data_IF_867558507625
#
_entry.id   IF_867558507625
#
_cell.length_a   1.000
_cell.length_b   1.000
_cell.length_c   1.000
_cell.angle_alpha   90.00
_cell.angle_beta   90.00
_cell.angle_gamma   90.00
#
_symmetry.space_group_name_H-M   'P 1'
#
loop_
_entity.id
_entity.type
_entity.pdbx_description
1 polymer ?
#
# COMPACT_ATOMS: atom_id res chain seq x y z
N UNK A 1 -66.91 27.41 -32.03
CA UNK A 1 -67.51 27.34 -30.60
C UNK A 1 -66.58 25.81 -30.06
N UNK A 2 -66.00 25.76 -29.08
CA UNK A 2 -65.53 27.21 -27.80
C UNK A 2 -65.17 25.94 -26.83
N UNK A 3 -64.17 25.21 -27.13
CA UNK A 3 -63.23 24.42 -26.28
C UNK A 3 -62.07 24.81 -26.22
N UNK A 4 -62.01 26.57 -24.98
CA UNK A 4 -60.57 26.55 -24.68
C UNK A 4 -60.71 26.16 -22.84
N UNK A 5 -60.78 25.19 -22.59
CA UNK A 5 -61.00 24.39 -21.55
C UNK A 5 -59.19 24.92 -20.38
N UNK A 6 -59.69 26.18 -20.13
CA UNK A 6 -58.47 26.77 -19.41
C UNK A 6 -57.54 25.85 -18.14
N UNK A 7 -56.99 25.43 -18.51
CA UNK A 7 -55.48 24.56 -17.47
C UNK A 7 -55.70 25.32 -16.01
N UNK A 8 -56.41 24.90 -15.22
CA UNK A 8 -56.80 25.09 -13.79
C UNK A 8 -55.32 25.27 -13.41
N UNK A 9 -54.96 26.37 -13.39
CA UNK A 9 -53.13 26.37 -12.70
C UNK A 9 -53.13 25.51 -11.15
N UNK A 10 -52.69 24.92 -11.17
CA UNK A 10 -51.89 24.26 -9.69
C UNK A 10 -51.57 24.98 -8.60
N UNK A 11 -51.75 24.48 -7.64
CA UNK A 11 -51.19 25.72 -5.83
C UNK A 11 -49.80 25.73 -6.06
N UNK A 12 -49.18 24.58 -6.62
CA UNK A 12 -47.96 24.53 -6.63
C UNK A 12 -47.10 25.62 -7.85
N UNK A 13 -48.02 26.06 -8.67
CA UNK A 13 -48.06 27.14 -10.00
C UNK A 13 -47.76 28.50 -9.45
N UNK A 14 -48.91 28.57 -8.56
CA UNK A 14 -50.04 29.54 -8.22
C UNK A 14 -49.11 30.54 -6.94
N UNK A 15 -48.58 29.27 -5.80
CA UNK A 15 -47.73 29.90 -4.62
C UNK A 15 -46.48 29.25 -4.59
N UNK A 16 -45.02 29.92 -4.72
CA UNK A 16 -43.77 29.63 -4.68
C UNK A 16 -44.55 28.68 -3.34
N UNK A 17 -44.44 27.26 -3.12
CA UNK A 17 -43.94 26.04 -2.78
C UNK A 17 -42.91 25.88 -1.98
N UNK A 18 -42.42 25.51 -0.67
CA UNK A 18 -40.69 25.54 -0.46
C UNK A 18 -40.31 24.07 -1.12
N UNK A 19 -39.77 24.43 -1.96
CA UNK A 19 -38.84 22.96 -3.02
C UNK A 19 -38.94 22.00 -1.32
N UNK A 20 -39.31 20.69 -1.78
CA UNK A 20 -38.76 19.44 -0.99
C UNK A 20 -37.68 19.39 -0.74
N UNK A 21 -37.12 19.30 0.16
CA UNK A 21 -35.91 19.30 0.41
C UNK A 21 -35.34 17.78 -0.23
N UNK A 22 -34.08 17.97 -1.25
CA UNK A 22 -34.07 16.55 -2.07
C UNK A 22 -33.39 15.89 -1.42
N UNK A 23 -34.15 14.19 -0.99
CA UNK A 23 -34.17 13.49 -0.17
C UNK A 23 -32.32 12.36 -0.88
N UNK A 24 -31.24 12.94 -0.57
CA UNK A 24 -30.18 12.26 -1.23
C UNK A 24 -30.65 10.50 -1.04
N UNK A 25 -30.45 10.08 -2.35
CA UNK A 25 -30.71 8.85 -2.28
C UNK A 25 -29.22 8.02 -1.65
N UNK A 26 -29.78 7.29 -0.11
CA UNK A 26 -28.89 6.45 0.66
C UNK A 26 -28.05 5.25 -0.58
N UNK A 27 -28.78 4.61 -1.01
CA UNK A 27 -28.45 3.89 -2.40
C UNK A 27 -27.06 4.60 -3.10
N UNK A 28 -27.40 5.23 -3.71
CA UNK A 28 -26.38 6.10 -4.64
C UNK A 28 -24.97 6.26 -3.61
N UNK A 29 -25.52 6.86 -2.80
CA UNK A 29 -24.20 7.57 -1.40
C UNK A 29 -23.92 6.44 -1.05
N UNK A 30 -24.14 5.11 -1.09
CA UNK A 30 -23.67 3.61 -0.18
C UNK A 30 -22.95 3.15 -1.92
N UNK A 31 -23.32 3.17 -2.89
CA UNK A 31 -22.40 2.99 -3.99
C UNK A 31 -21.30 3.68 -4.25
N UNK A 32 -21.53 5.59 -4.36
CA UNK A 32 -20.25 5.73 -4.33
C UNK A 32 -19.33 5.69 -3.49
N UNK A 33 -19.74 5.76 -2.13
CA UNK A 33 -18.35 4.46 -1.32
C UNK A 33 -17.51 3.47 -1.83
N UNK A 34 -18.23 2.91 -2.47
CA UNK A 34 -17.57 1.50 -3.06
C UNK A 34 -17.02 1.68 -4.53
N UNK A 35 -17.06 3.13 -5.34
CA UNK A 35 -16.24 3.28 -6.29
C UNK A 35 -15.58 4.28 -6.28
N UNK A 36 -15.87 4.90 -5.59
CA UNK A 36 -15.17 6.04 -5.50
C UNK A 36 -14.10 6.21 -4.30
N UNK A 37 -12.69 7.11 -4.63
CA UNK A 37 -11.47 7.01 -3.46
C UNK A 37 -12.34 8.15 -2.23
N UNK A 38 -11.83 7.70 -1.35
CA UNK A 38 -12.59 8.73 -0.18
C UNK A 38 -11.79 9.83 -0.31
N UNK A 39 -10.40 9.70 -0.68
CA UNK A 39 -9.51 10.92 -0.75
C UNK A 39 -10.14 12.40 -1.42
N UNK A 40 -9.79 12.04 -2.68
CA UNK A 40 -10.09 12.31 -3.82
C UNK A 40 -11.15 12.67 -4.73
N UNK A 41 -12.37 11.70 -4.03
CA UNK A 41 -13.53 11.31 -4.81
C UNK A 41 -13.24 10.88 -6.16
N UNK A 42 -12.04 10.64 -6.84
CA UNK A 42 -11.70 10.10 -8.26
C UNK A 42 -12.30 8.37 -7.97
N UNK A 43 -12.38 7.67 -9.07
CA UNK A 43 -13.06 6.31 -9.38
C UNK A 43 -11.56 5.78 -8.86
N UNK A 44 -12.32 4.27 -8.25
CA UNK A 44 -11.38 3.72 -7.43
C UNK A 44 -10.31 2.35 -8.84
N UNK A 45 -9.15 2.94 -8.62
CA UNK A 45 -8.46 2.07 -9.62
C UNK A 45 -7.38 1.18 -9.08
N UNK A 46 -6.88 -0.12 -9.36
CA UNK A 46 -6.17 -1.03 -8.91
C UNK A 46 -4.68 0.39 -9.04
N UNK A 47 -3.25 -0.13 -7.73
CA UNK A 47 -3.88 -0.83 -6.47
C UNK A 47 -4.89 -0.11 -5.74
N UNK A 48 -5.94 -0.81 -5.24
CA UNK A 48 -6.70 -0.20 -4.07
C UNK A 48 -6.09 -0.31 -2.94
N UNK A 49 -6.36 0.68 -1.78
CA UNK A 49 -5.62 0.15 -0.44
C UNK A 49 -6.97 1.12 0.09
N UNK A 50 -6.74 0.13 1.97
CA UNK A 50 -7.48 -0.02 2.86
C UNK A 50 -6.81 0.98 4.01
N UNK A 51 -7.23 1.38 4.86
CA UNK A 51 -7.48 1.69 6.30
C UNK A 51 -7.50 1.05 7.33
N UNK A 52 -7.10 0.90 8.55
CA UNK A 52 -7.35 0.32 10.28
C UNK A 52 -9.16 0.43 9.91
N UNK A 53 -9.68 1.70 9.67
CA UNK A 53 -10.85 2.26 9.37
C UNK A 53 -11.98 1.59 8.38
N UNK A 54 -11.47 0.96 8.12
CA UNK A 54 -12.17 -0.01 6.12
C UNK A 54 -12.70 1.04 5.29
N UNK A 55 -11.84 2.52 5.37
CA UNK A 55 -12.09 3.19 3.96
C UNK A 55 -11.26 3.04 2.99
N UNK A 56 -11.56 3.04 2.09
CA UNK A 56 -11.06 2.84 0.41
C UNK A 56 -10.02 3.65 -0.35
N UNK A 57 -9.48 3.54 -0.47
CA UNK A 57 -8.39 4.72 -1.12
C UNK A 57 -7.43 4.25 -2.68
N UNK A 58 -7.27 5.25 -3.27
CA UNK A 58 -6.30 4.61 -4.61
C UNK A 58 -4.93 4.95 -3.85
N UNK A 59 -4.05 3.72 -4.41
CA UNK A 59 -2.49 4.00 -3.63
C UNK A 59 -2.10 5.30 -3.55
N UNK A 60 -2.22 6.06 -4.97
CA UNK A 60 -1.37 7.21 -5.83
C UNK A 60 -2.03 7.93 -4.44
N UNK A 61 -3.67 8.53 -4.52
CA UNK A 61 -4.02 9.19 -3.34
C UNK A 61 -3.51 9.40 -2.01
N UNK A 62 -3.43 8.31 -1.61
CA UNK A 62 -2.69 7.82 -0.68
C UNK A 62 -1.09 8.39 -0.74
N UNK A 63 -0.64 8.52 -1.28
CA UNK A 63 0.81 8.62 -1.51
C UNK A 63 1.16 10.28 -1.51
N UNK A 64 0.28 10.83 -2.42
CA UNK A 64 0.23 12.36 -2.32
C UNK A 64 -0.63 12.89 -1.07
N UNK A 65 -1.40 12.22 -0.41
CA UNK A 65 -1.68 12.39 1.14
C UNK A 65 -0.50 12.68 2.02
N UNK A 66 0.05 11.10 2.37
CA UNK A 66 1.74 11.08 2.77
C UNK A 66 2.69 12.46 2.43
N UNK A 67 2.38 12.74 1.09
CA UNK A 67 3.78 13.62 0.79
C UNK A 67 3.06 15.42 1.57
N UNK A 68 1.89 15.55 1.02
CA UNK A 68 1.26 16.62 1.20
C UNK A 68 0.09 16.46 1.89
N UNK A 69 0.10 16.65 3.37
CA UNK A 69 -1.11 16.66 4.21
C UNK A 69 -1.76 17.96 4.40
N UNK A 70 -1.26 18.87 3.64
CA UNK A 70 -2.16 20.17 3.97
C UNK A 70 -3.09 20.66 3.00
N UNK A 71 -3.17 20.17 1.59
CA UNK A 71 -3.67 19.70 0.46
C UNK A 71 -4.71 19.29 0.68
N UNK A 72 -5.28 18.22 1.76
CA UNK A 72 -6.25 18.06 1.95
C UNK A 72 -7.01 17.91 2.94
N UNK A 73 -8.23 18.65 3.06
CA UNK A 73 -9.06 18.99 4.28
C UNK A 73 -9.45 17.87 4.90
N UNK A 74 -9.86 17.11 4.38
CA UNK A 74 -10.60 15.75 5.09
C UNK A 74 -9.82 14.40 4.70
N UNK A 75 -8.34 14.65 4.92
CA UNK A 75 -7.56 13.55 5.21
C UNK A 75 -8.01 12.84 6.30
N UNK A 76 -7.39 11.35 6.46
CA UNK A 76 -7.42 10.76 7.33
C UNK A 76 -6.24 10.77 8.70
N UNK A 77 -6.97 11.14 9.70
CA UNK A 77 -5.66 11.50 10.65
C UNK A 77 -4.89 10.75 11.34
N UNK A 78 -5.56 9.23 11.28
CA UNK A 78 -5.07 7.92 11.51
C UNK A 78 -4.21 7.77 10.50
N UNK A 79 -4.04 7.68 9.46
CA UNK A 79 -2.69 7.68 8.46
C UNK A 79 -1.56 8.27 8.37
N UNK A 80 -0.15 7.43 9.35
CA UNK A 80 0.60 8.36 9.34
C UNK A 80 1.68 7.81 8.41
N UNK A 81 1.69 6.44 8.13
CA UNK A 81 2.60 6.03 7.89
C UNK A 81 2.05 4.75 6.51
N UNK A 82 3.09 4.13 5.57
CA UNK A 82 2.86 3.09 4.92
C UNK A 82 2.03 1.97 5.13
N UNK A 83 2.26 1.75 6.36
CA UNK A 83 2.23 0.38 7.73
C UNK A 83 0.90 0.59 7.77
N UNK A 84 0.05 1.88 7.89
CA UNK A 84 -0.88 2.10 8.66
C UNK A 84 -2.13 1.75 7.55
N UNK A 85 -1.79 1.04 6.13
CA UNK A 85 -2.74 1.07 5.16
C UNK A 85 -2.29 -0.31 5.16
N UNK A 86 -3.27 -1.23 3.97
CA UNK A 86 -2.80 -2.35 3.49
C UNK A 86 -3.66 -2.54 2.27
N UNK A 87 -2.70 -2.85 1.16
CA UNK A 87 -3.34 -3.16 -0.43
C UNK A 87 -4.39 -4.10 -0.16
N UNK A 88 -5.07 -3.93 -1.20
CA UNK A 88 -5.88 -5.02 -1.08
C UNK A 88 -6.27 -5.80 -2.64
N UNK A 89 -6.88 -7.25 -2.57
CA UNK A 89 -6.58 -8.17 -3.44
C UNK A 89 -7.50 -8.79 -3.99
N UNK A 90 -8.12 -7.59 -4.43
CA UNK A 90 -9.41 -7.66 -5.61
C UNK A 90 -9.87 -8.69 -6.66
N UNK A 91 -10.63 -9.73 -6.98
CA UNK A 91 -11.38 -9.82 -7.65
C UNK A 91 -12.25 -9.14 -9.00
N UNK A 92 -11.82 -9.37 -9.99
CA UNK A 92 -12.33 -8.59 -11.25
C UNK A 92 -13.87 -9.61 -11.15
N UNK A 93 -15.34 -8.40 -11.47
CA UNK A 93 -16.11 -9.40 -11.80
C UNK A 93 -16.08 -9.38 -13.84
N UNK A 94 -16.25 -10.49 -14.41
CA UNK A 94 -16.08 -10.77 -15.87
C UNK A 94 -17.69 -10.09 -16.52
N UNK A 95 -18.48 -9.45 -15.47
CA UNK A 95 -19.87 -9.02 -16.09
C UNK A 95 -19.71 -7.30 -16.35
N UNK A 96 -18.78 -7.02 -15.26
CA UNK A 96 -18.53 -5.58 -15.82
C UNK A 96 -17.76 -5.26 -16.49
N UNK A 97 -18.24 -4.92 -17.45
CA UNK A 97 -17.56 -3.97 -18.79
C UNK A 97 -17.98 -2.16 -18.34
N UNK A 98 -16.49 -2.00 -18.37
CA UNK A 98 -16.46 -0.32 -17.94
C UNK A 98 -16.64 0.62 -19.19
N UNK A 99 -17.51 -0.12 -20.55
CA UNK A 99 -17.81 0.85 -21.31
C UNK A 99 -18.98 1.47 -21.19
N UNK A 100 -19.04 3.00 -20.77
CA UNK A 100 -19.97 3.87 -20.79
C UNK A 100 -20.36 4.34 -22.75
N UNK A 101 -19.72 3.55 -23.52
CA UNK A 101 -20.15 3.94 -25.17
C UNK A 101 -20.72 3.23 -25.53
N UNK A 102 -21.68 2.34 -25.17
CA UNK A 102 -22.50 1.36 -26.03
C UNK A 102 -23.90 2.07 -25.80
N UNK A 103 -24.41 2.21 -27.25
CA UNK A 103 -25.61 3.09 -27.11
C UNK A 103 -27.19 2.78 -26.70
N UNK A 104 -27.66 3.53 -26.05
CA UNK A 104 -28.71 3.64 -25.55
C UNK A 104 -29.87 2.24 -25.28
N UNK A 105 -29.12 1.09 -25.14
CA UNK A 105 -30.45 0.14 -25.20
C UNK A 105 -29.96 -1.07 -24.23
N UNK A 106 -29.03 -1.28 -23.23
CA UNK A 106 -28.89 -2.01 -22.57
C UNK A 106 -29.34 -1.69 -21.03
N UNK A 107 -30.53 -1.95 -20.40
CA UNK A 107 -30.85 -1.65 -19.00
C UNK A 107 -29.44 -1.75 -18.13
N UNK A 108 -28.74 -0.65 -17.86
CA UNK A 108 -27.45 -0.37 -17.06
C UNK A 108 -28.03 -0.79 -15.54
N UNK A 109 -27.81 -2.17 -15.00
CA UNK A 109 -27.81 -2.09 -13.53
C UNK A 109 -26.74 -1.45 -13.06
N UNK A 110 -27.80 -0.37 -12.61
CA UNK A 110 -26.97 0.37 -11.68
C UNK A 110 -26.32 -0.32 -9.98
N UNK A 111 -26.53 -1.39 -10.25
CA UNK A 111 -25.71 -2.15 -8.64
C UNK A 111 -24.95 -2.64 -9.53
N UNK A 112 -24.30 -3.04 -10.90
CA UNK A 112 -22.92 -3.74 -11.32
C UNK A 112 -22.04 -3.29 -10.64
N UNK A 113 -21.15 -3.87 -10.22
CA UNK A 113 -19.34 -3.30 -9.62
C UNK A 113 -18.31 -3.96 -10.08
N UNK A 114 -17.11 -3.25 -9.98
CA UNK A 114 -15.75 -3.94 -11.16
C UNK A 114 -15.64 -5.06 -10.61
N UNK A 115 -15.93 -5.44 -8.75
CA UNK A 115 -15.37 -6.07 -7.82
C UNK A 115 -16.26 -7.10 -7.42
N UNK A 116 -16.12 -8.67 -7.22
CA UNK A 116 -16.84 -9.77 -6.71
C UNK A 116 -16.26 -10.58 -5.75
N UNK A 117 -16.66 -11.05 -4.62
CA UNK A 117 -16.75 -11.98 -3.83
C UNK A 117 -15.99 -13.26 -4.49
N UNK A 118 -14.56 -13.91 -4.88
CA UNK A 118 -14.40 -15.11 -5.00
C UNK A 118 -14.61 -16.43 -4.43
N UNK A 119 -15.67 -15.92 -3.58
CA UNK A 119 -16.32 -17.39 -2.76
C UNK A 119 -17.63 -17.45 -2.98
N UNK A 120 -18.35 -16.24 -2.99
CA UNK A 120 -19.91 -16.44 -2.65
C UNK A 120 -20.35 -15.83 -3.69
N UNK A 121 -19.22 -15.32 -5.08
CA UNK A 121 -19.95 -14.71 -6.40
C UNK A 121 -20.81 -13.05 -6.09
N UNK A 122 -20.69 -12.37 -4.69
CA UNK A 122 -21.15 -11.34 -4.19
C UNK A 122 -20.93 -10.06 -4.93
N UNK A 123 -21.12 -9.31 -5.52
CA UNK A 123 -21.33 -7.70 -6.09
C UNK A 123 -21.03 -6.85 -5.09
N UNK A 124 -19.36 -6.31 -4.67
CA UNK A 124 -19.23 -5.13 -4.25
C UNK A 124 -19.91 -3.77 -4.83
N UNK A 125 -20.86 -3.72 -4.18
CA UNK A 125 -22.07 -2.56 -4.22
C UNK A 125 -22.46 -2.33 -3.59
N UNK A 126 -22.03 -2.25 -2.15
CA UNK A 126 -22.76 -1.97 -0.89
C UNK A 126 -24.21 -2.14 -0.58
N UNK A 127 -24.78 -3.34 -1.17
CA UNK A 127 -25.40 -4.13 -0.72
C UNK A 127 -25.06 -5.04 0.72
N UNK A 128 -23.94 -5.64 0.32
CA UNK A 128 -23.38 -6.54 0.80
C UNK A 128 -22.57 -6.37 1.75
N UNK A 129 -22.07 -6.71 2.64
CA UNK A 129 -21.08 -6.13 4.02
C UNK A 129 -19.80 -7.07 3.64
N UNK A 130 -18.55 -6.29 3.12
CA UNK A 130 -17.55 -6.79 2.88
C UNK A 130 -16.24 -6.77 3.89
N UNK A 131 -15.23 -7.63 4.09
CA UNK A 131 -13.78 -7.34 5.13
C UNK A 131 -13.04 -7.98 4.21
N UNK A 132 -11.95 -7.36 4.70
CA UNK A 132 -10.65 -7.56 4.36
C UNK A 132 -9.66 -8.18 5.75
N UNK A 133 -9.19 -9.01 5.29
CA UNK A 133 -7.98 -9.75 6.21
C UNK A 133 -6.65 -8.54 6.23
N UNK A 134 -6.13 -8.39 7.34
CA UNK A 134 -5.05 -7.35 7.06
C UNK A 134 -3.91 -8.26 6.36
N UNK A 135 -3.68 -9.18 7.39
CA UNK A 135 -2.82 -10.70 7.05
C UNK A 135 -1.98 -10.62 5.32
N UNK A 136 -3.49 -10.74 4.64
CA UNK A 136 -3.61 -11.31 3.33
C UNK A 136 -3.84 -10.34 2.72
N UNK A 137 -4.36 -9.21 2.94
CA UNK A 137 -4.72 -8.48 2.11
C UNK A 137 -6.47 -8.96 1.14
N UNK A 138 -6.61 -10.00 1.20
CA UNK A 138 -7.75 -10.76 0.56
C UNK A 138 -9.54 -10.25 1.01
N UNK A 139 -10.12 -9.96 0.07
CA UNK A 139 -11.24 -9.31 0.61
C UNK A 139 -12.17 -10.37 -0.19
N UNK A 140 -13.49 -10.49 0.65
CA UNK A 140 -14.32 -11.45 1.13
C UNK A 140 -15.56 -10.85 1.51
N UNK A 141 -17.03 -11.59 1.22
CA UNK A 141 -18.00 -10.84 2.19
C UNK A 141 -18.04 -11.32 3.56
N UNK A 142 -19.13 -10.51 3.99
CA UNK A 142 -18.97 -11.16 5.69
C UNK A 142 -19.49 -12.47 5.95
N UNK A 143 -20.58 -12.67 4.78
CA UNK A 143 -21.58 -13.72 4.88
C UNK A 143 -20.29 -15.17 4.91
N UNK A 144 -19.33 -15.13 3.58
CA UNK A 144 -18.47 -16.04 3.21
C UNK A 144 -17.44 -16.25 4.35
N UNK A 145 -17.07 -15.20 5.59
CA UNK A 145 -16.38 -15.48 6.31
C UNK A 145 -17.03 -16.06 7.79
N UNK A 146 -18.33 -15.54 8.04
CA UNK A 146 -18.81 -16.53 8.64
C UNK A 146 -19.09 -17.78 8.71
N UNK A 147 -19.70 -18.52 7.59
CA UNK A 147 -19.47 -19.80 7.07
C UNK A 147 -18.50 -20.10 7.58
N UNK A 148 -17.60 -19.87 7.33
CA UNK A 148 -16.59 -20.73 7.65
C UNK A 148 -15.67 -20.89 8.43
N UNK A 149 -15.57 -19.81 9.60
CA UNK A 149 -15.19 -19.37 11.08
C UNK A 149 -16.30 -20.01 11.77
N UNK A 150 -17.26 -20.72 11.51
CA UNK A 150 -18.53 -21.08 12.72
C UNK A 150 -17.75 -22.94 12.53
N UNK A 151 -17.10 -23.39 12.00
CA UNK A 151 -16.84 -24.71 11.78
C UNK A 151 -15.39 -25.17 11.87
N UNK A 152 -14.32 -24.69 12.46
CA UNK A 152 -13.00 -24.88 12.98
C UNK A 152 -12.03 -23.99 14.23
N UNK A 153 -12.07 -24.94 14.85
CA UNK A 153 -11.27 -24.37 15.89
C UNK A 153 -10.36 -23.73 15.95
N UNK A 154 -9.70 -22.79 16.73
CA UNK A 154 -8.52 -22.09 17.54
C UNK A 154 -7.31 -21.32 16.44
N UNK A 155 -7.50 -22.02 15.14
CA UNK A 155 -6.59 -20.91 13.75
C UNK A 155 -7.40 -20.80 12.59
N UNK A 156 -7.30 -19.30 12.41
CA UNK A 156 -8.89 -18.94 11.49
C UNK A 156 -7.74 -18.92 10.25
N UNK A 157 -8.30 -19.29 8.89
CA UNK A 157 -7.33 -19.82 7.95
C UNK A 157 -7.80 -18.63 6.49
N UNK A 158 -7.59 -17.91 5.84
CA UNK A 158 -8.03 -17.34 4.94
C UNK A 158 -8.32 -18.28 3.65
N UNK A 159 -9.77 -18.10 3.40
CA UNK A 159 -10.02 -19.13 2.52
C UNK A 159 -9.54 -18.89 1.10
N UNK A 160 -9.37 -18.07 0.73
CA UNK A 160 -8.64 -17.35 -0.64
C UNK A 160 -7.33 -17.63 -0.93
N UNK A 161 -6.32 -17.77 0.29
CA UNK A 161 -4.80 -17.40 0.53
C UNK A 161 -4.33 -18.74 1.08
N UNK A 162 -4.95 -19.35 1.95
CA UNK A 162 -4.56 -19.89 3.32
C UNK A 162 -3.79 -18.97 4.76
N UNK A 163 -3.11 -18.10 4.83
CA UNK A 163 -2.92 -17.41 5.63
C UNK A 163 -3.86 -17.24 6.82
N UNK A 164 -2.57 -17.43 7.39
CA UNK A 164 -3.38 -17.64 9.06
C UNK A 164 -3.64 -16.03 9.74
N UNK A 165 -4.45 -15.77 10.30
CA UNK A 165 -5.00 -14.22 10.75
C UNK A 165 -5.60 -14.50 11.94
N UNK A 166 -5.73 -13.31 13.33
CA UNK A 166 -6.58 -13.28 14.44
C UNK A 166 -8.19 -12.97 14.10
N UNK A 167 -8.89 -13.93 14.76
CA UNK A 167 -10.66 -13.04 14.23
C UNK A 167 -10.72 -12.15 14.41
N UNK A 168 -10.71 -11.54 15.10
CA UNK A 168 -10.85 -10.05 16.07
C UNK A 168 -10.71 -8.72 15.77
N UNK A 169 -8.64 -8.95 15.46
CA UNK A 169 -7.91 -7.99 15.34
C UNK A 169 -7.15 -7.63 13.97
N UNK A 170 -7.42 -8.98 13.44
CA UNK A 170 -7.36 -8.84 11.90
C UNK A 170 -8.33 -8.42 10.48
N UNK A 171 -9.72 -8.70 11.37
CA UNK A 171 -10.77 -8.50 9.95
C UNK A 171 -11.39 -7.40 10.06
N UNK A 172 -11.01 -6.51 9.02
CA UNK A 172 -11.34 -5.17 8.92
C UNK A 172 -13.12 -5.28 7.76
N UNK A 173 -13.92 -4.47 7.97
CA UNK A 173 -15.38 -4.41 7.84
C UNK A 173 -14.93 -3.27 6.62
N UNK A 174 -14.90 -3.16 5.60
CA UNK A 174 -15.00 -2.29 4.35
C UNK A 174 -16.08 -1.41 4.50
N UNK A 175 -15.84 -0.39 4.42
CA UNK A 175 -16.86 1.00 4.16
C UNK A 175 -17.85 0.91 5.38
N UNK A 176 -17.30 0.52 7.01
CA UNK A 176 -18.93 0.28 7.80
C UNK A 176 -19.41 1.46 7.93
N UNK A 177 -21.11 0.95 8.05
CA UNK A 177 -22.10 2.06 9.03
C UNK A 177 -21.65 2.33 10.33
N UNK A 178 -22.33 3.28 11.24
CA UNK A 178 -21.98 4.08 11.80
C UNK A 178 -21.62 3.25 13.20
N UNK A 179 -22.26 2.32 13.64
CA UNK A 179 -21.72 1.14 14.34
C UNK A 179 -20.62 0.37 14.41
N UNK A 180 -20.35 0.23 12.98
CA UNK A 180 -19.07 -0.70 13.02
C UNK A 180 -18.10 0.47 13.06
N UNK A 181 -18.45 1.76 12.82
CA UNK A 181 -17.10 2.30 12.76
C UNK A 181 -16.58 2.39 14.29
N UNK A 182 -17.25 2.15 15.46
CA UNK A 182 -16.97 2.36 17.41
C UNK A 182 -16.08 0.60 16.87
N UNK A 183 -16.60 -0.29 16.93
CA UNK A 183 -15.86 -1.31 16.36
C UNK A 183 -14.39 -1.61 16.49
N UNK A 184 -14.29 -1.10 14.83
CA UNK A 184 -13.22 -0.29 14.42
C UNK A 184 -12.34 0.41 14.77
N UNK A 185 -12.74 1.35 15.81
CA UNK A 185 -11.80 2.30 16.52
C UNK A 185 -11.58 1.62 17.55
N UNK A 186 -12.29 0.92 17.91
CA UNK A 186 -11.94 0.10 19.73
C UNK A 186 -10.77 -1.04 19.29
N UNK A 187 -10.45 -1.83 18.25
CA UNK A 187 -9.91 -2.65 17.62
C UNK A 187 -8.25 -2.21 17.48
N UNK A 188 -8.59 -0.75 17.53
CA UNK A 188 -7.45 -0.12 16.63
C UNK A 188 -6.77 0.28 18.00
N UNK A 189 -7.56 0.76 18.93
CA UNK A 189 -7.00 1.37 20.61
C UNK A 189 -6.00 0.06 20.92
N UNK A 190 -6.61 -1.32 20.99
CA UNK A 190 -6.66 -2.43 21.70
C UNK A 190 -4.95 -2.97 20.47
N UNK A 191 -5.08 -2.51 19.41
CA UNK A 191 -3.77 -2.83 18.87
C UNK A 191 -2.53 -1.76 19.19
N UNK A 192 -2.88 -0.72 19.54
CA UNK A 192 -1.92 0.44 20.29
C UNK A 192 -1.55 -0.22 21.21
N UNK A 193 -2.56 -0.61 22.29
CA UNK A 193 -2.48 -0.56 23.70
C UNK A 193 -1.03 -1.62 23.21
N UNK A 194 -1.02 -3.12 23.06
CA UNK A 194 -0.16 -4.03 22.81
C UNK A 194 1.15 -4.06 21.98
N UNK A 195 0.81 -2.95 21.01
CA UNK A 195 2.11 -2.63 20.74
C UNK A 195 3.14 -1.75 21.40
N UNK A 196 2.67 -0.40 22.67
CA UNK A 196 3.23 -0.40 23.27
C UNK A 196 3.60 -1.21 24.97
N UNK A 197 2.88 -1.85 25.46
CA UNK A 197 3.02 -2.82 26.20
C UNK A 197 4.66 -4.02 25.47
N UNK A 198 4.64 -4.38 24.28
CA UNK A 198 6.11 -5.06 24.06
C UNK A 198 7.10 -3.67 23.47
N UNK A 199 6.84 -2.52 23.38
CA UNK A 199 7.83 -1.04 23.44
C UNK A 199 8.52 -1.12 24.56
N UNK A 200 7.65 -1.22 25.20
CA UNK A 200 8.04 -1.33 26.86
C UNK A 200 9.40 -2.11 28.07
N UNK A 201 9.83 -3.38 26.79
CA UNK A 201 10.37 -4.42 27.34
C UNK A 201 12.06 -4.30 26.15
N UNK A 202 11.55 -3.31 25.22
CA UNK A 202 12.88 -3.50 24.34
C UNK A 202 13.72 -1.76 25.00
N UNK A 203 13.09 -1.01 25.98
CA UNK A 203 13.58 -0.23 26.24
C UNK A 203 14.47 0.14 27.50
N UNK A 204 14.91 -0.97 28.41
CA UNK A 204 15.34 -1.04 29.56
C UNK A 204 16.27 -1.78 29.60
N UNK A 205 17.27 -1.33 28.58
CA UNK A 205 18.72 -2.07 28.51
C UNK A 205 19.74 -0.87 27.40
N UNK A 206 19.66 0.24 27.76
CA UNK A 206 20.32 1.40 27.37
C UNK A 206 20.22 2.32 28.28
N UNK A 207 21.13 2.72 29.40
CA UNK A 207 21.11 3.96 29.95
C UNK A 207 21.36 3.21 31.59
N UNK A 208 22.97 3.04 32.00
CA UNK A 208 23.94 3.34 33.28
C UNK A 208 24.95 4.02 32.25
N UNK A 209 25.78 5.00 32.62
CA UNK A 209 26.15 5.87 33.73
C UNK A 209 26.18 7.20 33.99
N UNK A 210 25.82 7.77 34.99
CA UNK A 210 26.73 9.28 35.00
C UNK A 210 26.06 9.49 36.52
N UNK A 211 26.65 9.29 37.67
CA UNK A 211 26.76 10.66 39.33
C UNK A 211 25.21 10.90 39.43
N UNK A 212 25.13 10.41 41.14
CA UNK A 212 25.61 10.57 42.56
C UNK A 212 24.74 11.43 43.05
N UNK A 213 24.52 11.30 44.54
CA UNK A 213 24.64 10.52 45.84
C UNK A 213 24.14 10.88 46.73
N UNK A 214 24.09 9.97 47.65
CA UNK A 214 23.31 10.17 49.26
C UNK A 214 22.73 9.25 49.81
N UNK A 215 22.99 8.20 50.68
CA UNK A 215 23.17 7.61 51.58
C UNK A 215 21.32 6.78 52.45
N UNK A 216 21.55 5.80 52.81
CA UNK A 216 21.75 5.56 54.22
C UNK A 216 21.65 3.70 54.56
N UNK A 217 22.81 3.23 55.23
CA UNK A 217 22.80 2.13 56.14
C UNK A 217 21.69 1.01 55.82
N UNK A 218 22.30 -0.16 55.74
CA UNK A 218 21.78 -1.19 56.96
C UNK A 218 23.03 -2.75 56.51
N UNK A 219 23.65 -2.98 56.86
CA UNK A 219 24.08 -3.97 57.91
C UNK A 219 24.32 -5.57 57.65
N UNK A 220 25.23 -6.41 57.63
CA UNK A 220 25.40 -7.86 58.11
C UNK A 220 25.50 -8.57 56.77
N UNK A 221 26.56 -9.67 56.52
CA UNK A 221 27.64 -9.40 57.50
C UNK A 221 28.28 -10.91 57.26
N UNK A 222 29.13 -11.59 56.68
CA UNK A 222 29.80 -13.15 56.80
C UNK A 222 30.86 -13.64 55.88
N UNK A 223 31.91 -13.01 56.03
CA UNK A 223 33.06 -13.78 54.79
C UNK A 223 33.62 -14.95 55.17
N UNK A 224 34.33 -15.78 54.07
CA UNK A 224 34.88 -16.37 54.21
C UNK A 224 35.33 -17.27 53.04
N UNK A 225 36.09 -17.37 52.19
CA UNK A 225 37.80 -17.76 51.93
C UNK A 225 37.58 -18.92 51.60
N UNK A 226 37.96 -19.67 50.67
CA UNK A 226 39.47 -19.28 49.78
C UNK A 226 39.85 -20.44 48.99
N UNK A 227 40.02 -20.37 47.64
CA UNK A 227 41.08 -21.45 46.97
C UNK A 227 40.80 -22.82 47.23
N UNK A 228 41.44 -23.57 45.74
CA UNK A 228 42.66 -23.01 44.27
C UNK A 228 42.09 -24.10 44.02
N UNK A 229 42.12 -24.37 42.58
CA UNK A 229 43.77 -24.83 41.61
C UNK A 229 42.83 -26.45 40.92
N UNK A 230 42.99 -26.05 39.43
CA UNK A 230 43.96 -26.40 38.49
C UNK A 230 44.08 -27.82 38.57
N UNK A 231 43.95 -28.72 37.26
CA UNK A 231 44.25 -27.63 36.39
C UNK A 231 43.91 -29.11 34.71
N UNK A 232 43.95 -28.92 33.74
CA UNK A 232 44.42 -29.75 32.74
C UNK A 232 44.40 -31.54 32.54
N UNK A 233 44.10 -31.81 31.17
CA UNK A 233 44.73 -31.59 29.75
C UNK A 233 43.84 -32.55 28.66
N UNK A 234 43.80 -32.34 27.98
CA UNK A 234 44.49 -32.12 26.54
C UNK A 234 44.88 -33.46 25.68
N UNK A 235 44.80 -33.15 24.54
CA UNK A 235 45.90 -34.10 23.33
C UNK A 235 44.44 -34.61 22.59
N UNK A 236 44.52 -35.04 21.20
CA UNK A 236 44.99 -34.62 19.72
C UNK A 236 45.71 -35.22 19.02
N UNK A 237 45.43 -34.73 17.71
CA UNK A 237 45.96 -35.59 16.40
C UNK A 237 45.36 -36.42 15.50
N UNK A 238 44.88 -36.64 14.38
CA UNK A 238 45.94 -35.47 13.16
C UNK A 238 45.22 -36.94 12.40
N UNK A 239 44.71 -37.06 10.69
CA UNK A 239 45.84 -36.35 10.00
C UNK A 239 45.11 -36.09 8.34
N UNK A 240 45.75 -35.29 7.79
CA UNK A 240 45.79 -35.38 6.02
C UNK A 240 45.22 -34.61 5.02
N UNK A 241 44.91 -34.43 4.31
CA UNK A 241 45.54 -33.67 3.32
C UNK A 241 45.35 -32.69 2.09
N UNK A 242 47.11 -31.81 2.40
CA UNK A 242 47.53 -30.91 1.19
C UNK A 242 46.87 -30.04 -0.09
N UNK A 243 46.99 -28.55 0.48
CA UNK A 243 47.79 -27.63 -0.88
C UNK A 243 46.94 -27.48 -2.05
N UNK A 244 46.87 -26.06 -2.82
CA UNK A 244 47.96 -25.71 -2.84
C UNK A 244 47.50 -24.08 -3.37
N UNK A 245 48.89 -22.89 -2.86
CA UNK A 245 48.81 -21.45 -2.83
C UNK A 245 48.48 -20.90 -4.18
N UNK A 246 48.53 -19.66 -3.93
CA UNK A 246 49.70 -18.66 -4.64
C UNK A 246 49.09 -17.46 -4.45
N UNK A 247 48.97 -16.46 -3.64
CA UNK A 247 49.81 -15.04 -3.49
C UNK A 247 49.44 -14.15 -4.81
N UNK A 248 49.17 -12.57 -4.81
CA UNK A 248 49.87 -12.05 -3.89
C UNK A 248 49.17 -10.24 -3.86
N UNK A 249 49.34 -10.04 -2.61
CA UNK A 249 48.91 -8.30 -2.33
C UNK A 249 49.76 -7.22 -3.47
N UNK A 250 49.13 -6.15 -3.67
CA UNK A 250 49.39 -4.85 -3.07
C UNK A 250 48.23 -4.14 -3.55
N UNK A 251 48.60 -2.99 -1.97
CA UNK A 251 47.56 -1.75 -2.12
C UNK A 251 48.57 -0.79 -2.48
N UNK A 252 47.89 0.44 -3.08
CA UNK A 252 48.31 1.96 -2.43
C UNK A 252 47.13 2.56 -3.00
N UNK A 253 47.25 3.64 -2.03
CA UNK A 253 46.09 4.49 -1.54
C UNK A 253 46.69 6.27 -2.08
N UNK A 254 45.34 6.87 -2.71
CA UNK A 254 45.27 8.23 -2.42
C UNK A 254 46.31 8.92 -3.92
N UNK A 255 44.99 9.86 -4.53
CA UNK A 255 44.63 11.46 -4.02
C UNK A 255 43.57 12.02 -4.88
N UNK A 256 43.66 12.86 -4.73
CA UNK A 256 42.91 13.79 -5.24
C UNK A 256 43.58 14.61 -6.42
N UNK A 257 42.62 14.97 -7.38
CA UNK A 257 43.29 15.59 -8.51
C UNK A 257 42.72 16.25 -9.39
N UNK A 258 41.53 17.25 -8.97
CA UNK A 258 40.68 17.86 -10.30
C UNK A 258 41.82 18.71 -11.32
N UNK A 259 41.75 17.91 -12.55
CA UNK A 259 42.16 18.93 -13.45
C UNK A 259 40.85 19.50 -14.75
N UNK A 260 40.85 20.28 -14.90
CA UNK A 260 39.92 21.09 -16.19
C UNK A 260 40.20 20.53 -17.55
N UNK A 261 39.09 20.38 -18.35
CA UNK A 261 38.86 21.31 -19.74
C UNK A 261 40.14 20.97 -20.53
N UNK A 262 40.06 19.91 -21.57
CA UNK A 262 40.11 20.18 -22.94
C UNK A 262 40.68 18.59 -23.87
N UNK A 263 39.66 18.51 -25.11
CA UNK A 263 39.78 17.66 -26.04
C UNK A 263 39.99 15.78 -25.40
N UNK A 264 39.22 15.44 -25.20
CA UNK A 264 38.73 14.24 -25.32
C UNK A 264 38.93 13.71 -26.74
N UNK A 265 39.33 13.21 -27.11
CA UNK A 265 39.35 11.91 -28.57
C UNK A 265 38.55 11.52 -28.21
N UNK A 266 37.78 11.44 -29.43
CA UNK A 266 35.94 10.59 -29.43
C UNK A 266 36.25 9.45 -29.51
N UNK A 267 35.68 8.43 -28.50
CA UNK A 267 35.96 7.31 -28.16
C UNK A 267 36.14 6.54 -29.91
N UNK A 268 35.35 7.18 -30.78
CA UNK A 268 35.31 6.75 -31.84
C UNK A 268 36.76 6.58 -32.98
N UNK A 269 37.74 8.10 -32.36
CA UNK A 269 38.75 7.91 -33.29
C UNK A 269 40.07 7.48 -32.96
N UNK A 270 39.88 6.56 -31.70
CA UNK A 270 40.63 5.21 -31.03
C UNK A 270 40.99 4.05 -31.72
N UNK A 271 42.02 4.15 -31.98
CA UNK A 271 42.49 2.78 -33.00
C UNK A 271 42.35 0.92 -31.77
N UNK A 272 42.62 1.80 -30.65
CA UNK A 272 42.65 0.70 -29.88
C UNK A 272 41.19 -0.06 -29.29
N UNK A 273 40.27 0.29 -29.85
CA UNK A 273 38.77 -0.16 -29.43
C UNK A 273 38.63 -1.06 -30.32
N UNK A 274 37.84 -1.95 -30.13
CA UNK A 274 36.76 -2.90 -30.68
C UNK A 274 35.70 -2.33 -31.73
N UNK A 275 35.39 -2.83 -32.43
CA UNK A 275 34.28 -2.27 -33.33
C UNK A 275 33.02 -2.87 -32.67
N UNK A 276 33.09 -3.78 -31.76
CA UNK A 276 31.86 -3.95 -31.25
C UNK A 276 31.57 -2.82 -30.12
N UNK A 277 32.31 -2.25 -29.50
CA UNK A 277 32.46 -1.45 -28.25
C UNK A 277 32.13 0.17 -28.99
N UNK A 278 32.81 0.36 -29.86
CA UNK A 278 32.18 1.83 -30.53
C UNK A 278 30.50 1.61 -31.47
N UNK A 279 29.86 0.28 -31.28
CA UNK A 279 28.80 0.27 -32.08
C UNK A 279 27.56 0.50 -30.87
N UNK A 280 28.18 0.33 -29.54
CA UNK A 280 26.96 0.31 -28.14
C UNK A 280 27.00 2.20 -28.28
N UNK A 281 27.64 3.24 -28.83
CA UNK A 281 27.30 4.39 -28.59
C UNK A 281 26.53 4.79 -29.74
N UNK A 282 25.23 6.05 -29.26
CA UNK A 282 24.76 6.54 -30.70
C UNK A 282 25.87 7.74 -31.15
N UNK A 283 26.86 8.15 -30.94
CA UNK A 283 28.05 8.55 -31.57
C UNK A 283 28.39 7.62 -32.40
N UNK A 284 28.37 6.36 -33.05
CA UNK A 284 28.86 5.80 -33.98
C UNK A 284 28.17 6.20 -35.39
N UNK A 285 28.80 5.52 -36.23
CA UNK A 285 29.06 6.13 -37.34
C UNK A 285 27.58 4.61 -38.63
N UNK A 286 27.74 4.15 -37.65
CA UNK A 286 26.73 3.22 -38.50
C UNK A 286 25.66 3.54 -37.66
N UNK A 287 25.79 4.03 -35.68
CA UNK A 287 24.35 4.78 -35.51
C UNK A 287 23.73 5.97 -36.35
N UNK A 288 24.58 6.56 -36.55
CA UNK A 288 24.17 8.12 -37.66
C UNK A 288 23.24 7.78 -38.94
N UNK A 289 24.49 6.75 -39.57
CA UNK A 289 23.86 5.92 -40.73
C UNK A 289 22.08 5.67 -40.46
N UNK A 290 21.57 4.99 -39.35
CA UNK A 290 20.86 4.58 -39.26
C UNK A 290 19.76 5.37 -38.75
N UNK A 291 20.03 6.82 -38.15
CA UNK A 291 19.08 7.51 -37.71
C UNK A 291 19.19 8.52 -39.04
N UNK A 292 19.75 8.79 -39.88
CA UNK A 292 19.74 9.24 -41.20
C UNK A 292 18.92 8.62 -41.97
N UNK A 293 18.82 7.25 -41.92
CA UNK A 293 18.11 6.87 -43.03
C UNK A 293 16.71 6.31 -41.84
N UNK A 294 16.26 7.01 -40.92
CA UNK A 294 14.77 6.85 -40.01
C UNK A 294 14.01 8.14 -40.84
N UNK A 295 12.93 7.68 -41.40
CA UNK A 295 11.97 8.54 -41.73
C UNK A 295 11.66 9.48 -40.63
N UNK A 296 11.71 10.47 -40.22
CA UNK A 296 10.97 11.30 -39.34
C UNK A 296 9.32 11.42 -39.85
N UNK A 297 8.59 11.04 -39.33
CA UNK A 297 6.86 10.09 -39.77
C UNK A 297 6.07 11.51 -38.91
N UNK A 298 6.81 12.57 -38.45
CA UNK A 298 6.63 13.72 -37.83
C UNK A 298 6.05 15.02 -39.18
N UNK A 299 4.96 14.73 -39.65
CA UNK A 299 4.14 15.76 -40.78
C UNK A 299 3.50 16.70 -40.09
N UNK A 300 3.79 17.80 -39.85
CA UNK A 300 3.20 18.65 -39.64
C UNK A 300 2.83 19.26 -40.71
N UNK A 301 1.27 19.13 -40.04
CA UNK A 301 0.08 19.80 -41.26
C UNK A 301 -0.20 21.18 -40.76
N UNK A 302 0.09 22.01 -41.67
CA UNK A 302 0.04 23.39 -41.70
C UNK A 302 -1.37 23.91 -41.87
N UNK A 303 -2.22 23.27 -41.94
CA UNK A 303 -4.05 23.43 -42.19
C UNK A 303 -5.19 23.77 -41.35
N UNK A 304 -4.23 23.47 -40.08
CA UNK A 304 -5.22 24.14 -38.93
C UNK A 304 -4.33 24.88 -38.28
N UNK A 305 -4.87 26.38 -38.75
CA UNK A 305 -5.00 27.64 -37.79
C UNK A 305 -6.42 28.16 -38.67
#
# INVERSE_FOLDING_TARGET
MGCDGGTIPKRDELVRQKKKAEVKDKNAANMAKWRYCTLKYDALKRPIVVDSHGLLYNKDAILEFLLDRMQFENGPSYVKKMKDVKELQLTESPEFKSNHNDLGNEYLDVYSSPFICPLTGLEMNGKYKFCAIWTCGCVLSERALRSINNNSSEKLCCPKCGKEYASNDDVIILNPENEDIALMEQRRQRLNASQKKNGSTKRKTSEIEEEESKSTANSNGASSSSSSAAANSNVSSSTTSKNVSTSNANTSKLAVGQKSVSDKTKIQQDPTTSHLYKSLFTTSEAAKEKEKNKAHWVTYNPLYF
#
